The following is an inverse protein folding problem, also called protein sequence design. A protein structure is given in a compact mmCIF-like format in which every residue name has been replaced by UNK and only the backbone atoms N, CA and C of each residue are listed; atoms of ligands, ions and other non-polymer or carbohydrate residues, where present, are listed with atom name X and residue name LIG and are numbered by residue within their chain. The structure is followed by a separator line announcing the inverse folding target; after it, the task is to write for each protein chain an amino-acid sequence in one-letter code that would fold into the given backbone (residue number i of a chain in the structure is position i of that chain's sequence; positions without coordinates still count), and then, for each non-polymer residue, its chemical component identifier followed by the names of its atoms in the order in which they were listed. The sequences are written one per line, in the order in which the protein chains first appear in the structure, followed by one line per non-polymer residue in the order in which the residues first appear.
data_IF_027685597798
#
_entry.id   IF_027685597798
#
_cell.length_a   1.000
_cell.length_b   1.000
_cell.length_c   1.000
_cell.angle_alpha   90.00
_cell.angle_beta   90.00
_cell.angle_gamma   90.00
#
_symmetry.space_group_name_H-M   'P 1'
#
loop_
_entity.id
_entity.type
_entity.pdbx_description
1 polymer ?
#
# COMPACT_ATOMS: atom_id res chain seq x y z
N UNK A 1 8.71 -19.94 -15.65
CA UNK A 1 7.87 -19.56 -14.52
C UNK A 1 6.62 -18.73 -14.84
N UNK A 2 5.88 -18.85 -14.73
CA UNK A 2 4.32 -17.98 -15.17
C UNK A 2 4.69 -16.36 -14.34
N UNK A 3 4.65 -15.45 -15.56
CA UNK A 3 4.38 -14.49 -15.28
C UNK A 3 3.22 -13.90 -14.58
N UNK A 4 2.78 -13.18 -13.27
CA UNK A 4 1.93 -12.99 -12.79
C UNK A 4 1.87 -11.30 -12.31
N UNK A 5 1.06 -10.55 -12.85
CA UNK A 5 0.67 -8.88 -12.55
C UNK A 5 -0.79 -8.56 -12.14
N UNK A 6 -0.78 -8.02 -10.75
CA UNK A 6 -1.26 -7.67 -10.21
C UNK A 6 -2.02 -6.36 -10.06
N UNK A 7 -2.66 -5.63 -9.59
CA UNK A 7 -2.81 -4.19 -9.94
C UNK A 7 -4.25 -4.01 -9.07
N UNK A 8 -3.97 -3.16 -7.85
CA UNK A 8 -4.68 -2.70 -7.09
C UNK A 8 -5.46 -0.81 -6.87
N UNK A 9 -5.80 -0.97 -6.68
CA UNK A 9 -6.76 0.36 -6.38
C UNK A 9 -7.22 0.86 -4.90
N UNK A 10 -6.43 1.92 -4.01
CA UNK A 10 -6.35 1.94 -2.81
C UNK A 10 -7.00 3.74 -2.91
N UNK A 11 -7.86 3.76 -2.39
CA UNK A 11 -8.56 5.03 -1.53
C UNK A 11 -7.87 5.50 -0.51
N UNK A 12 -7.49 7.10 -0.54
CA UNK A 12 -7.23 7.67 0.99
C UNK A 12 -8.54 8.03 1.25
N UNK A 13 -8.02 7.71 2.77
CA UNK A 13 -9.30 8.37 3.47
C UNK A 13 -9.37 9.13 4.70
N UNK A 14 -10.01 9.89 5.10
CA UNK A 14 -10.54 10.93 6.36
C UNK A 14 -11.60 10.63 7.31
N UNK A 15 -10.15 10.48 8.65
CA UNK A 15 -10.97 10.03 10.01
C UNK A 15 -11.91 11.14 10.49
N UNK A 16 -13.06 10.55 10.90
CA UNK A 16 -14.49 11.69 11.45
C UNK A 16 -13.76 11.29 12.84
N UNK A 17 -13.49 9.56 13.42
CA UNK A 17 -13.27 9.32 14.61
C UNK A 17 -11.76 8.63 14.86
N UNK A 18 -11.23 9.89 15.10
CA UNK A 18 -9.34 9.80 15.31
C UNK A 18 -8.75 8.85 15.85
N UNK A 19 -7.53 8.21 14.68
CA UNK A 19 -6.91 7.01 15.50
C UNK A 19 -5.72 7.80 16.32
N UNK A 20 -5.74 8.18 17.30
CA UNK A 20 -4.51 8.77 17.51
C UNK A 20 -3.87 7.95 19.21
N UNK A 21 -2.64 7.35 18.85
CA UNK A 21 -1.81 6.32 19.65
C UNK A 21 -1.95 5.19 19.49
N UNK A 22 -0.75 4.46 19.90
CA UNK A 22 -0.41 3.24 20.11
C UNK A 22 -0.53 2.14 21.54
N UNK A 23 -1.09 1.18 21.68
CA UNK A 23 -1.06 0.48 22.98
C UNK A 23 0.14 -0.51 22.81
N UNK A 24 0.45 -0.46 21.46
CA UNK A 24 1.54 -1.91 21.24
C UNK A 24 1.92 -1.54 19.68
N UNK A 25 3.02 -0.47 19.34
CA UNK A 25 3.62 -0.46 18.28
C UNK A 25 4.42 -1.04 17.16
N UNK A 26 4.38 -2.46 18.05
CA UNK A 26 5.26 -3.52 17.14
C UNK A 26 4.18 -4.02 16.13
N UNK A 27 2.99 -4.41 16.53
CA UNK A 27 2.02 -4.84 15.89
C UNK A 27 1.04 -3.77 15.62
N UNK A 28 0.70 -2.66 15.69
CA UNK A 28 0.71 -0.95 15.34
C UNK A 28 -1.35 -1.12 15.90
N UNK A 29 -1.02 -1.53 16.99
CA UNK A 29 -2.43 -1.87 17.56
C UNK A 29 -3.28 -0.43 18.34
N UNK A 30 -3.92 0.15 17.94
CA UNK A 30 -4.74 1.34 18.39
C UNK A 30 -5.36 1.68 19.91
N UNK A 31 -5.14 2.40 20.31
CA UNK A 31 -5.33 2.87 21.82
C UNK A 31 -7.20 2.84 21.73
N UNK A 32 -7.99 3.45 20.53
CA UNK A 32 -9.06 3.41 20.40
C UNK A 32 -9.63 3.29 19.00
N UNK A 33 -10.76 2.71 18.66
CA UNK A 33 -11.34 2.44 17.51
C UNK A 33 -11.51 3.96 17.07
N UNK A 34 -10.89 3.80 15.24
CA UNK A 34 -11.25 5.24 14.53
C UNK A 34 -12.61 4.34 13.12
N UNK A 35 -13.16 5.73 12.90
CA UNK A 35 -14.12 5.91 12.03
C UNK A 35 -14.12 6.67 10.76
N UNK A 36 -13.71 6.03 9.51
CA UNK A 36 -13.08 7.38 8.08
C UNK A 36 -14.63 7.40 7.49
N UNK A 37 -13.61 8.08 6.47
CA UNK A 37 -14.56 7.92 4.89
C UNK A 37 -13.92 7.88 3.80
N UNK A 38 -13.77 7.13 3.20
CA UNK A 38 -13.01 7.34 1.81
C UNK A 38 -13.08 7.96 0.92
N UNK A 39 -11.63 8.67 0.22
CA UNK A 39 -12.12 9.70 -0.60
C UNK A 39 -12.39 9.08 -2.09
N UNK A 40 -13.47 9.48 -2.59
CA UNK A 40 -13.18 8.65 -4.64
C UNK A 40 -12.45 9.18 -5.53
N UNK A 41 -12.09 10.29 -5.15
CA UNK A 41 -10.98 10.56 -6.58
C UNK A 41 -9.36 10.23 -6.27
N UNK A 42 -9.29 10.72 -5.01
CA UNK A 42 -7.68 10.72 -4.44
C UNK A 42 -7.36 9.41 -4.04
N UNK A 43 -6.82 8.68 -4.61
CA UNK A 43 -6.60 7.43 -4.75
C UNK A 43 -5.23 7.22 -5.56
N UNK A 44 -4.44 5.94 -4.39
CA UNK A 44 -3.21 5.36 -5.53
C UNK A 44 -3.56 3.85 -5.96
N UNK A 45 -2.80 3.65 -7.39
CA UNK A 45 -2.68 2.53 -7.34
C UNK A 45 -1.52 2.02 -8.15
N UNK A 46 -1.44 0.61 -7.38
CA UNK A 46 -0.03 0.11 -7.27
C UNK A 46 -0.52 -1.03 -8.21
N UNK A 47 1.14 -1.39 -9.06
CA UNK A 47 1.34 -2.60 -9.46
C UNK A 47 2.50 -3.40 -9.56
N UNK A 48 2.02 -5.22 -9.24
CA UNK A 48 3.34 -5.75 -8.50
C UNK A 48 3.33 -6.81 -10.21
N UNK A 49 4.44 -6.74 -10.28
CA UNK A 49 4.88 -7.99 -11.69
C UNK A 49 5.69 -8.72 -11.11
N UNK A 50 5.90 -10.38 -10.65
CA UNK A 50 6.33 -11.71 -10.74
C UNK A 50 7.18 -12.12 -11.72
N UNK A 51 8.24 -12.46 -11.72
CA UNK A 51 8.80 -13.24 -13.14
C UNK A 51 9.49 -12.59 -14.02
N UNK A 52 9.80 -11.45 -13.79
CA UNK A 52 11.23 -10.73 -15.20
C UNK A 52 12.29 -10.45 -14.35
N UNK A 53 13.21 -11.69 -13.96
CA UNK A 53 14.27 -11.71 -13.52
C UNK A 53 14.34 -11.14 -11.86
N UNK A 54 13.84 -10.42 -11.60
CA UNK A 54 13.07 -9.61 -10.22
C UNK A 54 11.46 -9.34 -10.03
N UNK A 55 11.15 -9.14 -8.71
CA UNK A 55 9.85 -8.79 -8.67
C UNK A 55 9.93 -7.29 -8.57
N UNK A 56 8.82 -6.24 -9.58
CA UNK A 56 8.79 -5.03 -10.00
C UNK A 56 7.50 -4.25 -8.98
N UNK A 57 7.71 -3.14 -8.48
CA UNK A 57 6.65 -2.21 -8.26
C UNK A 57 6.48 -1.04 -8.64
N UNK A 58 4.94 -0.92 -9.30
CA UNK A 58 5.11 0.22 -9.71
C UNK A 58 3.72 1.22 -9.01
N UNK A 59 3.97 2.80 -8.88
CA UNK A 59 3.08 2.88 -8.07
C UNK A 59 2.68 4.31 -8.96
N UNK A 60 1.57 4.74 -9.02
CA UNK A 60 0.44 5.74 -9.77
C UNK A 60 0.09 6.66 -8.15
N UNK A 61 0.49 7.72 -7.90
CA UNK A 61 -0.38 8.77 -6.95
C UNK A 61 -1.58 9.14 -7.67
N UNK A 62 -1.88 10.06 -6.55
CA UNK A 62 -3.38 10.94 -7.02
C UNK A 62 -2.91 12.19 -7.44
N UNK A 63 -3.34 12.68 -8.82
CA UNK A 63 -2.74 13.51 -8.92
C UNK A 63 -0.90 13.99 -9.90
N UNK A 64 -0.36 12.30 -9.42
CA UNK A 64 0.95 11.98 -10.51
C UNK A 64 1.13 11.28 -11.40
N UNK A 65 2.65 11.38 -12.45
CA UNK A 65 2.51 9.90 -12.75
C UNK A 65 2.38 8.70 -12.39
N UNK A 66 2.62 7.78 -13.28
CA UNK A 66 3.16 6.39 -12.75
C UNK A 66 4.86 6.64 -12.60
N UNK A 67 5.06 5.92 -11.70
CA UNK A 67 6.62 5.76 -11.17
C UNK A 67 7.42 4.24 -10.75
N UNK A 68 7.83 3.82 -10.85
CA UNK A 68 8.69 2.39 -10.59
C UNK A 68 9.34 2.65 -9.37
N UNK A 69 8.96 1.99 -8.49
CA UNK A 69 9.67 2.16 -7.04
C UNK A 69 10.65 0.89 -7.05
N UNK A 70 12.23 1.82 -6.12
CA UNK A 70 13.57 1.34 -6.33
C UNK A 70 13.91 1.57 -4.59
N UNK A 71 15.01 0.09 -4.52
CA UNK A 71 15.53 0.17 -2.69
C UNK A 71 14.64 0.12 -1.88
N UNK A 72 14.97 0.38 -0.97
CA UNK A 72 14.07 0.59 0.66
C UNK A 72 12.43 0.39 -0.04
N UNK A 73 11.63 1.31 -0.83
CA UNK A 73 10.13 1.45 -1.25
C UNK A 73 10.03 0.14 -1.45
N UNK A 74 10.26 -0.14 -2.07
CA UNK A 74 10.14 -1.57 -2.97
C UNK A 74 10.05 -2.95 -2.48
N UNK A 75 11.21 -2.37 -1.73
CA UNK A 75 11.46 -3.62 -0.51
C UNK A 75 10.57 -3.47 0.82
N UNK A 76 10.07 -2.65 0.64
CA UNK A 76 8.77 -2.31 2.12
C UNK A 76 8.01 -3.36 1.63
N UNK A 77 6.99 -2.81 0.37
CA UNK A 77 6.05 -3.34 -0.28
C UNK A 77 6.10 -4.60 -0.66
N UNK A 78 6.64 -5.57 -0.87
CA UNK A 78 7.64 -6.55 -1.22
C UNK A 78 7.75 -7.58 0.18
N UNK A 79 7.90 -7.16 1.15
CA UNK A 79 8.23 -7.68 2.68
C UNK A 79 6.60 -8.00 2.67
N UNK A 80 5.74 -6.87 2.64
CA UNK A 80 4.09 -6.96 2.91
C UNK A 80 2.85 -8.28 2.41
N UNK A 81 3.94 -8.01 0.76
CA UNK A 81 3.30 -8.92 0.38
C UNK A 81 3.59 -10.51 0.47
N UNK A 82 5.03 -10.77 0.58
CA UNK A 82 5.87 -11.77 1.47
C UNK A 82 5.19 -12.48 2.58
N UNK A 83 4.42 -11.81 3.38
CA UNK A 83 3.65 -12.52 4.22
C UNK A 83 2.33 -13.27 4.37
N UNK A 84 2.11 -13.52 2.77
CA UNK A 84 0.61 -13.45 2.39
C UNK A 84 0.37 -14.07 1.48
N UNK A 85 1.71 -14.51 0.90
CA UNK A 85 2.15 -15.10 -0.62
C UNK A 85 2.53 -16.69 -0.11
#
# INVERSE_FOLDING_TARGET
MAYRKVTVKSPANIAFIKYWGQRDSGLVLPLNSSVSMNLDSCTTTTVISWGEEEDSVRVKYYDKDEVELLGGEREKVLAVVNRIR
#
